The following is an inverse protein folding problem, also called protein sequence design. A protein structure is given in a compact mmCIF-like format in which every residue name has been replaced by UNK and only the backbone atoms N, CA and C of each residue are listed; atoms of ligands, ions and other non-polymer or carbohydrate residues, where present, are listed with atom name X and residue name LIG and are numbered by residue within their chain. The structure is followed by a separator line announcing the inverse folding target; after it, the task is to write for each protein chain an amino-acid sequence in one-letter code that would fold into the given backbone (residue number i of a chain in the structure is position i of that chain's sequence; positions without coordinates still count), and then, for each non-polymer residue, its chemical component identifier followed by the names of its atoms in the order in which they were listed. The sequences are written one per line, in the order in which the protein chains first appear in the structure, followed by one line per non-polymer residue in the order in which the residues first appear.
data_IF_585825150085
#
_entry.id   IF_585825150085
#
_cell.length_a   1.000
_cell.length_b   1.000
_cell.length_c   1.000
_cell.angle_alpha   90.00
_cell.angle_beta   90.00
_cell.angle_gamma   90.00
#
_symmetry.space_group_name_H-M   'P 1'
#
loop_
_entity.id
_entity.type
_entity.pdbx_description
1 polymer ?
#
# COMPACT_ATOMS: atom_id res chain seq x y z
N UNK A 1 -17.42 26.20 0.72
CA UNK A 1 -18.28 25.80 -1.08
C UNK A 1 -18.75 24.34 -0.97
N UNK A 2 -19.19 23.56 -0.98
CA UNK A 2 -19.78 22.11 -1.79
C UNK A 2 -19.19 22.10 -2.75
N UNK A 3 -18.39 20.34 -2.62
CA UNK A 3 -18.15 20.16 -4.03
C UNK A 3 -18.29 19.80 -5.25
N UNK A 4 -20.16 20.17 -5.23
CA UNK A 4 -20.55 20.14 -6.58
C UNK A 4 -20.24 21.79 -7.05
N UNK A 5 -20.56 22.94 -6.43
CA UNK A 5 -20.06 24.25 -6.57
C UNK A 5 -18.29 24.49 -7.01
N UNK A 6 -17.64 23.71 -6.75
CA UNK A 6 -16.21 23.44 -6.84
C UNK A 6 -15.97 23.07 -8.42
N UNK A 7 -16.56 21.43 -8.64
CA UNK A 7 -16.57 21.18 -9.63
C UNK A 7 -17.21 22.34 -11.16
N UNK A 8 -18.25 22.62 -10.69
CA UNK A 8 -19.02 23.59 -12.12
C UNK A 8 -17.90 24.71 -12.08
N UNK A 9 -17.08 25.11 -10.98
CA UNK A 9 -16.19 26.51 -11.13
C UNK A 9 -14.44 25.61 -12.57
N UNK A 10 -14.43 24.47 -11.71
CA UNK A 10 -13.46 23.55 -12.57
C UNK A 10 -13.84 23.43 -14.20
N UNK A 11 -15.15 22.65 -14.57
CA UNK A 11 -15.44 22.82 -15.79
C UNK A 11 -15.36 24.44 -16.26
N UNK A 12 -15.92 25.22 -15.59
CA UNK A 12 -15.57 26.89 -16.31
C UNK A 12 -14.63 27.27 -16.89
N UNK A 13 -13.65 26.90 -15.62
CA UNK A 13 -12.32 27.20 -15.84
C UNK A 13 -11.66 26.53 -16.76
N UNK A 14 -12.39 24.94 -17.54
CA UNK A 14 -11.65 24.46 -18.36
C UNK A 14 -12.09 24.61 -19.94
N UNK A 15 -13.56 24.85 -19.94
CA UNK A 15 -13.81 25.40 -21.26
C UNK A 15 -13.40 27.18 -20.91
N UNK A 16 -12.81 27.77 -20.36
CA UNK A 16 -12.54 29.28 -20.72
C UNK A 16 -10.87 29.02 -21.14
N UNK A 17 -10.60 27.89 -21.23
CA UNK A 17 -9.21 27.31 -21.54
C UNK A 17 -8.08 27.69 -19.85
N UNK A 18 -8.27 27.96 -18.76
CA UNK A 18 -7.89 28.28 -17.78
C UNK A 18 -7.33 27.38 -16.64
N UNK A 19 -6.65 26.24 -17.20
CA UNK A 19 -6.27 25.16 -16.90
C UNK A 19 -5.37 24.73 -15.72
N UNK A 20 -4.88 25.70 -15.46
CA UNK A 20 -3.82 26.36 -14.56
C UNK A 20 -4.96 26.49 -13.32
N UNK A 21 -5.97 27.01 -13.50
CA UNK A 21 -6.31 27.43 -12.66
C UNK A 21 -7.98 26.21 -11.51
N UNK A 22 -8.13 25.66 -12.93
CA UNK A 22 -8.75 24.41 -12.95
C UNK A 22 -7.83 23.02 -12.57
N UNK A 23 -6.47 22.67 -12.42
CA UNK A 23 -5.62 21.94 -11.83
C UNK A 23 -5.65 22.40 -10.24
N UNK A 24 -5.37 23.50 -10.18
CA UNK A 24 -5.22 24.53 -8.86
C UNK A 24 -6.57 23.86 -7.86
N UNK A 25 -7.79 23.83 -8.60
CA UNK A 25 -8.85 23.39 -7.58
C UNK A 25 -9.16 21.94 -7.27
N UNK A 26 -8.69 21.49 -8.73
CA UNK A 26 -8.54 19.80 -8.75
C UNK A 26 -7.90 19.11 -7.45
N UNK A 27 -6.58 20.18 -7.50
CA UNK A 27 -5.68 19.41 -6.36
C UNK A 27 -6.17 19.79 -4.68
N UNK A 28 -7.00 20.60 -4.82
CA UNK A 28 -7.63 21.15 -3.26
C UNK A 28 -9.06 19.74 -3.06
N UNK A 29 -9.48 19.51 -3.94
CA UNK A 29 -10.62 18.48 -4.10
C UNK A 29 -10.36 16.88 -3.93
N UNK A 30 -9.00 16.73 -4.37
CA UNK A 30 -8.27 15.50 -4.18
C UNK A 30 -7.70 15.21 -3.07
N UNK A 31 -7.17 16.43 -2.46
CA UNK A 31 -6.82 16.44 -0.86
C UNK A 31 -8.27 16.90 0.04
N UNK A 32 -8.77 17.08 -0.73
CA UNK A 32 -10.46 17.03 0.65
C UNK A 32 -11.12 15.80 0.32
N UNK A 33 -10.83 14.76 -0.53
CA UNK A 33 -11.94 13.82 -1.08
C UNK A 33 -10.79 12.57 -1.93
N UNK A 34 -9.66 12.37 -1.27
CA UNK A 34 -8.70 11.85 -1.55
C UNK A 34 -9.10 9.98 -2.04
N UNK A 35 -10.34 9.47 -1.33
CA UNK A 35 -10.95 8.02 -1.77
C UNK A 35 -12.07 8.26 -3.22
N UNK A 36 -12.35 9.52 -4.09
CA UNK A 36 -12.73 9.91 -5.20
C UNK A 36 -11.62 10.11 -5.93
N UNK A 37 -11.34 8.80 -6.48
CA UNK A 37 -10.68 8.51 -7.85
C UNK A 37 -10.83 9.07 -8.92
N UNK A 38 -12.45 9.59 -9.25
CA UNK A 38 -12.99 10.63 -10.51
C UNK A 38 -12.04 11.76 -10.39
N UNK A 39 -12.16 12.39 -9.18
CA UNK A 39 -11.10 13.37 -9.04
C UNK A 39 -9.34 13.88 -9.73
N UNK A 40 -8.89 12.49 -9.16
CA UNK A 40 -7.27 12.09 -9.86
C UNK A 40 -7.63 11.79 -11.57
N UNK A 41 -8.89 11.44 -11.73
CA UNK A 41 -8.84 10.96 -12.87
C UNK A 41 -8.66 12.61 -13.92
N UNK A 42 -9.55 12.85 -13.45
CA UNK A 42 -9.97 14.71 -13.98
C UNK A 42 -9.13 15.47 -14.02
N UNK A 43 -8.22 15.41 -12.42
CA UNK A 43 -6.83 16.12 -12.44
C UNK A 43 -5.73 15.91 -13.60
N UNK A 44 -5.62 14.79 -13.59
CA UNK A 44 -4.77 13.72 -14.91
C UNK A 44 -5.00 14.24 -16.14
N UNK A 45 -6.05 14.39 -16.93
CA UNK A 45 -6.96 14.71 -17.71
C UNK A 45 -6.28 16.48 -18.02
N UNK A 46 -6.28 16.88 -16.96
CA UNK A 46 -6.05 18.01 -17.27
C UNK A 46 -4.81 18.94 -16.99
N UNK A 47 -3.63 17.35 -16.58
CA UNK A 47 -2.14 17.80 -16.68
C UNK A 47 -1.66 17.13 -17.88
N UNK A 48 -2.72 16.17 -18.51
CA UNK A 48 -2.23 15.68 -20.14
C UNK A 48 -2.56 16.97 -21.46
N UNK A 49 -3.68 17.85 -21.19
CA UNK A 49 -3.98 18.94 -21.48
C UNK A 49 -2.89 19.99 -21.29
N UNK A 50 -2.09 20.45 -20.45
CA UNK A 50 -0.90 20.83 -19.81
C UNK A 50 -0.01 20.35 -20.34
N UNK A 51 0.01 19.29 -21.10
CA UNK A 51 1.71 18.94 -21.66
C UNK A 51 2.72 18.58 -20.29
N UNK A 52 2.16 18.24 -19.35
CA UNK A 52 2.90 17.35 -18.35
C UNK A 52 2.47 15.60 -18.25
N UNK A 53 2.87 15.01 -19.18
CA UNK A 53 2.15 13.75 -18.89
C UNK A 53 3.59 12.74 -18.06
N UNK A 54 4.10 13.00 -17.35
CA UNK A 54 4.54 12.42 -15.81
C UNK A 54 3.97 12.63 -14.93
N UNK A 55 3.32 14.09 -14.89
CA UNK A 55 1.97 14.05 -13.55
C UNK A 55 1.31 13.80 -14.14
N UNK A 56 0.58 13.70 -15.19
CA UNK A 56 -0.86 13.14 -15.56
C UNK A 56 -1.07 11.40 -15.02
N UNK A 57 0.23 11.00 -15.47
CA UNK A 57 0.45 9.76 -15.40
C UNK A 57 0.71 9.44 -13.64
N UNK A 58 1.14 10.13 -12.69
CA UNK A 58 0.97 10.31 -11.47
C UNK A 58 -0.55 9.53 -10.98
N UNK A 59 -0.90 10.90 -11.66
CA UNK A 59 -2.92 10.66 -10.95
C UNK A 59 -3.60 9.63 -12.00
N UNK A 60 -3.30 9.16 -12.80
CA UNK A 60 -3.19 7.99 -13.54
C UNK A 60 -3.12 6.83 -12.74
N UNK A 61 -1.87 6.45 -12.31
CA UNK A 61 -1.79 5.36 -11.91
C UNK A 61 -2.57 4.35 -11.35
N UNK A 62 -3.50 4.65 -10.63
CA UNK A 62 -4.76 4.20 -9.77
C UNK A 62 -5.70 3.31 -10.71
N UNK A 63 -5.96 3.74 -11.55
CA UNK A 63 -6.81 3.63 -12.74
C UNK A 63 -5.75 2.46 -13.55
N UNK A 64 -7.05 1.85 -13.89
CA UNK A 64 -6.83 0.73 -15.20
C UNK A 64 -6.54 1.39 -16.43
N UNK A 65 -5.78 0.81 -17.00
CA UNK A 65 -4.99 2.25 -18.13
C UNK A 65 -6.13 1.65 -19.82
N UNK A 66 -6.93 2.46 -19.88
CA UNK A 66 -8.18 2.39 -21.01
C UNK A 66 -7.75 2.78 -22.11
N UNK A 67 -6.92 3.42 -22.45
CA UNK A 67 -6.12 4.20 -23.72
C UNK A 67 -4.76 4.03 -24.08
N UNK A 68 -4.24 4.41 -25.24
CA UNK A 68 -2.50 4.86 -25.15
C UNK A 68 -1.75 5.47 -24.94
N UNK A 69 -2.39 6.93 -24.73
CA UNK A 69 -2.29 8.37 -23.86
C UNK A 69 -1.92 7.93 -22.57
N UNK A 70 -3.40 7.34 -21.99
CA UNK A 70 -3.29 7.01 -20.45
C UNK A 70 -2.11 6.06 -19.93
N UNK A 71 -1.90 5.07 -20.93
CA UNK A 71 -0.44 3.90 -20.96
C UNK A 71 0.79 4.80 -20.75
N UNK A 72 0.60 5.21 -22.18
CA UNK A 72 1.94 6.25 -22.00
C UNK A 72 2.43 7.46 -20.87
N UNK A 73 1.50 7.96 -20.32
CA UNK A 73 1.62 8.92 -19.23
C UNK A 73 1.85 8.12 -17.62
N UNK A 74 1.31 6.87 -17.56
CA UNK A 74 1.93 5.76 -16.33
C UNK A 74 3.12 5.38 -16.91
N UNK A 75 3.79 5.21 -17.88
CA UNK A 75 4.93 4.85 -18.38
C UNK A 75 5.98 6.00 -18.22
N UNK A 76 5.88 7.05 -18.66
CA UNK A 76 6.60 8.54 -18.54
C UNK A 76 6.46 8.70 -16.47
N UNK A 77 5.62 8.66 -15.93
CA UNK A 77 5.82 8.88 -14.52
C UNK A 77 6.46 7.87 -13.98
N UNK A 78 6.61 6.48 -14.42
CA UNK A 78 6.92 5.27 -13.58
C UNK A 78 9.55 5.52 -14.19
N UNK A 79 9.07 6.18 -15.30
CA UNK A 79 10.20 6.79 -16.23
C UNK A 79 10.58 7.44 -14.94
N UNK A 80 10.01 8.58 -14.74
CA UNK A 80 10.92 10.17 -13.61
C UNK A 80 11.02 9.48 -12.31
N UNK A 81 10.50 8.37 -12.02
CA UNK A 81 10.45 7.63 -10.68
C UNK A 81 11.64 6.60 -10.71
N UNK A 82 12.15 6.46 -12.20
CA UNK A 82 13.60 5.77 -11.98
C UNK A 82 13.35 4.07 -11.76
N UNK A 83 11.90 3.82 -11.99
CA UNK A 83 11.16 2.39 -12.02
C UNK A 83 11.38 2.12 -10.55
N UNK A 84 11.48 2.96 -9.57
CA UNK A 84 11.68 2.53 -8.17
C UNK A 84 10.36 1.95 -7.19
N UNK A 85 10.15 1.17 -6.74
CA UNK A 85 8.23 1.22 -6.35
C UNK A 85 8.55 2.07 -4.94
N UNK A 86 9.40 3.26 -4.26
CA UNK A 86 9.87 3.60 -3.22
C UNK A 86 9.41 4.92 -3.35
N UNK A 87 9.83 5.54 -4.82
CA UNK A 87 9.80 6.73 -5.58
C UNK A 87 8.40 6.66 -6.23
N UNK A 88 7.71 5.19 -6.34
CA UNK A 88 6.68 5.32 -7.18
C UNK A 88 5.41 5.45 -5.72
N UNK A 89 5.37 5.09 -4.95
CA UNK A 89 4.73 4.94 -3.77
C UNK A 89 4.68 6.14 -3.33
N UNK A 90 5.55 7.28 -2.60
CA UNK A 90 6.11 8.33 -1.94
C UNK A 90 5.13 9.43 -3.04
N UNK A 91 5.48 8.97 -4.37
CA UNK A 91 5.14 9.99 -5.51
C UNK A 91 4.25 10.59 -6.00
N UNK A 92 2.77 8.97 -5.60
CA UNK A 92 1.12 8.85 -5.69
C UNK A 92 1.08 9.79 -4.61
N UNK A 93 1.32 10.30 -3.54
CA UNK A 93 0.86 10.96 -2.51
C UNK A 93 -0.63 10.74 -2.24
N UNK A 94 -0.68 9.27 -2.63
CA UNK A 94 -2.37 9.10 -2.37
C UNK A 94 -2.41 8.70 -0.52
N UNK A 95 -3.77 9.40 0.02
CA UNK A 95 -3.93 9.85 1.34
C UNK A 95 -5.77 9.35 1.81
N UNK A 96 -6.33 8.05 0.63
CA UNK A 96 -7.14 7.50 0.72
C UNK A 96 -7.12 7.10 2.01
N UNK A 97 -8.16 5.78 1.55
CA UNK A 97 -8.19 4.63 2.62
C UNK A 97 -8.19 4.04 1.45
N UNK A 98 -6.78 2.75 1.14
CA UNK A 98 -6.71 1.76 0.47
C UNK A 98 -8.24 0.96 0.43
N UNK A 99 -8.60 0.67 1.39
CA UNK A 99 -9.78 -0.40 1.28
C UNK A 99 -11.18 -0.05 0.57
N UNK A 100 -11.00 1.37 0.35
CA UNK A 100 -12.46 2.11 -0.64
C UNK A 100 -11.94 2.55 -1.73
N UNK A 101 -10.69 1.40 -2.33
CA UNK A 101 -10.20 1.78 -3.32
C UNK A 101 -10.54 0.44 -4.23
N UNK A 102 -11.21 0.96 -5.74
CA UNK A 102 -11.62 -0.40 -6.63
C UNK A 102 -10.04 -1.53 -6.49
N UNK A 103 -10.60 -2.63 -7.22
CA UNK A 103 -9.79 -3.67 -6.93
C UNK A 103 -8.81 -3.60 -7.83
N UNK A 104 -8.86 -3.34 -8.55
CA UNK A 104 -7.58 -2.40 -10.03
C UNK A 104 -6.50 -1.64 -8.91
N UNK A 105 -6.91 -0.78 -8.66
CA UNK A 105 -6.11 0.03 -7.93
C UNK A 105 -5.61 -0.36 -6.20
N UNK A 106 -6.42 -1.21 -5.85
CA UNK A 106 -5.50 -1.48 -4.40
C UNK A 106 -4.50 -3.24 -4.64
N UNK A 107 -4.94 -3.36 -5.60
CA UNK A 107 -4.28 -4.93 -6.12
C UNK A 107 -2.81 -4.01 -6.96
N UNK A 108 -3.04 -2.65 -7.76
CA UNK A 108 -1.81 -2.06 -8.00
C UNK A 108 -1.07 -1.40 -6.85
N UNK A 109 -1.57 -0.93 -6.08
CA UNK A 109 -0.78 -0.21 -4.53
C UNK A 109 0.21 -1.46 -3.68
N UNK A 110 -1.10 -2.72 -3.44
CA UNK A 110 -0.59 -3.77 -2.65
C UNK A 110 0.75 -4.22 -3.23
N UNK A 111 0.72 -4.15 -5.14
CA UNK A 111 1.89 -4.96 -5.59
C UNK A 111 3.03 -4.23 -5.29
N UNK A 112 2.96 -2.84 -5.67
CA UNK A 112 4.04 -2.05 -5.16
C UNK A 112 4.46 -1.71 -3.85
N UNK A 113 3.61 -2.46 -2.56
CA UNK A 113 3.92 -2.10 -1.41
C UNK A 113 4.77 -3.63 -1.57
N UNK A 114 4.48 -4.96 -1.86
CA UNK A 114 5.68 -5.87 -1.98
C UNK A 114 6.53 -5.93 -2.36
N UNK A 115 6.78 -5.09 -3.55
CA UNK A 115 8.16 -4.28 -4.31
C UNK A 115 9.01 -3.78 -3.37
N UNK A 116 8.35 -2.78 -2.41
CA UNK A 116 9.26 -2.08 -1.73
C UNK A 116 9.78 -3.45 -0.59
N UNK A 117 9.30 -3.72 -0.42
CA UNK A 117 9.21 -4.94 1.21
C UNK A 117 10.03 -5.80 0.51
N UNK A 118 9.96 -6.25 -1.07
CA UNK A 118 11.29 -6.95 -1.36
C UNK A 118 12.97 -6.23 -1.27
N UNK A 119 12.67 -4.94 -1.77
CA UNK A 119 13.78 -4.58 -1.98
C UNK A 119 14.11 -3.65 -1.04
N UNK A 120 13.90 -3.46 -0.29
CA UNK A 120 13.82 -2.18 1.07
C UNK A 120 13.41 -3.10 2.78
N UNK A 121 12.60 -4.09 2.61
CA UNK A 121 12.48 -4.40 3.75
C UNK A 121 11.21 -3.60 4.42
N UNK A 122 10.76 -2.95 4.07
CA UNK A 122 9.83 -2.20 4.38
C UNK A 122 9.01 -1.43 3.03
N UNK A 123 7.63 -0.61 3.04
CA UNK A 123 7.16 0.09 2.56
C UNK A 123 6.33 1.56 3.29
N UNK A 124 6.17 2.75 2.67
CA UNK A 124 5.19 3.81 3.21
C UNK A 124 3.97 3.21 3.39
N UNK A 125 3.61 3.46 4.61
CA UNK A 125 1.82 2.95 5.02
C UNK A 125 1.20 4.59 4.66
N UNK A 126 -0.10 4.78 3.53
CA UNK A 126 -0.93 5.18 3.69
C UNK A 126 -1.69 5.56 4.65
N UNK A 127 -2.33 6.56 5.35
CA UNK A 127 -3.08 6.61 6.60
C UNK A 127 -4.07 8.03 6.05
N UNK A 128 -5.58 7.76 6.09
CA UNK A 128 -6.18 9.07 5.54
C UNK A 128 -5.87 9.89 6.87
N UNK A 129 -5.33 9.92 7.99
CA UNK A 129 -5.29 11.11 9.52
C UNK A 129 -4.02 11.30 9.18
N UNK A 130 -2.80 11.00 8.75
CA UNK A 130 -1.55 10.96 9.76
C UNK A 130 -0.92 11.92 8.65
N UNK A 131 -0.21 13.10 9.20
CA UNK A 131 0.14 13.95 8.36
C UNK A 131 1.96 13.69 7.78
N UNK A 132 2.52 12.99 8.60
CA UNK A 132 3.40 12.25 8.28
C UNK A 132 3.85 11.21 8.01
N UNK A 133 4.65 10.47 6.50
CA UNK A 133 4.65 9.32 6.40
C UNK A 133 5.60 8.30 7.33
N UNK A 134 4.54 7.44 7.24
CA UNK A 134 4.76 6.24 8.17
C UNK A 134 5.01 5.45 7.82
N UNK A 135 5.98 4.59 7.91
CA UNK A 135 6.62 3.51 6.96
C UNK A 135 6.18 1.59 8.12
N UNK A 136 6.08 0.83 7.23
CA UNK A 136 5.82 -1.00 7.75
C UNK A 136 6.93 -0.71 8.65
N UNK A 137 6.78 -2.06 9.63
CA UNK A 137 7.80 -2.23 10.38
C UNK A 137 8.94 -3.24 9.88
N UNK A 138 10.02 -2.96 10.15
CA UNK A 138 10.97 -3.97 9.14
C UNK A 138 10.46 -5.44 9.25
N UNK A 139 11.11 -5.54 7.89
CA UNK A 139 10.27 -7.28 7.46
C UNK A 139 11.07 -8.06 8.31
N UNK A 140 12.33 -7.95 8.49
CA UNK A 140 12.63 -8.53 9.61
C UNK A 140 12.29 -9.32 11.28
N UNK A 141 12.01 -8.10 11.91
CA UNK A 141 10.96 -8.21 13.15
C UNK A 141 10.01 -9.14 13.11
N UNK A 142 9.67 -9.46 11.61
CA UNK A 142 8.38 -10.61 12.06
C UNK A 142 9.17 -11.61 11.99
N UNK A 143 10.43 -12.16 11.17
CA UNK A 143 10.95 -13.11 10.93
C UNK A 143 11.92 -13.71 12.41
N UNK A 144 11.90 -12.81 13.40
CA UNK A 144 12.56 -13.08 14.69
C UNK A 144 11.36 -13.54 15.13
N UNK A 145 10.40 -12.46 15.53
CA UNK A 145 8.98 -13.04 16.05
C UNK A 145 8.38 -14.64 15.56
N UNK A 146 8.50 -15.20 14.44
CA UNK A 146 8.16 -15.88 13.68
C UNK A 146 9.14 -17.58 14.58
N UNK A 147 10.70 -17.03 14.36
CA UNK A 147 11.28 -18.11 14.74
C UNK A 147 11.36 -18.43 15.72
N UNK A 148 11.29 -17.36 17.37
CA UNK A 148 11.13 -17.48 18.32
C UNK A 148 9.68 -18.39 18.67
N UNK A 149 8.94 -17.90 17.88
CA UNK A 149 7.44 -18.77 18.13
C UNK A 149 7.75 -20.31 18.07
N UNK A 150 8.28 -20.59 17.02
CA UNK A 150 8.72 -21.93 16.30
C UNK A 150 9.64 -22.65 17.23
N UNK A 151 10.91 -21.68 18.03
CA UNK A 151 11.76 -22.20 18.98
C UNK A 151 11.15 -22.33 20.25
N UNK A 152 9.60 -21.38 20.60
CA UNK A 152 9.57 -21.51 21.77
C UNK A 152 8.23 -23.50 21.88
N UNK A 153 7.93 -23.63 20.85
CA UNK A 153 6.94 -24.60 20.48
C UNK A 153 8.16 -25.91 20.55
N UNK A 154 8.92 -25.82 19.39
CA UNK A 154 10.12 -26.79 19.54
C UNK A 154 10.19 -27.31 21.07
N UNK A 155 11.06 -26.37 22.33
CA UNK A 155 11.09 -26.68 23.53
C UNK A 155 9.73 -27.35 24.25
N UNK A 156 8.89 -26.63 23.83
CA UNK A 156 7.39 -27.10 24.34
C UNK A 156 7.24 -28.46 24.92
N UNK A 157 7.33 -29.15 23.23
CA UNK A 157 7.05 -30.41 22.79
C UNK A 157 8.35 -31.35 23.32
N UNK A 158 9.69 -30.78 23.69
CA UNK A 158 10.47 -31.33 23.79
C UNK A 158 10.78 -31.61 25.24
N UNK A 159 10.32 -30.52 26.08
CA UNK A 159 10.10 -30.75 27.21
C UNK A 159 8.95 -31.82 27.48
N UNK A 160 7.49 -32.06 26.87
CA UNK A 160 6.69 -32.63 27.34
C UNK A 160 7.26 -34.11 27.11
N UNK A 161 7.84 -34.42 25.58
CA UNK A 161 7.95 -35.94 25.53
C UNK A 161 8.98 -36.23 26.54
N UNK A 162 10.17 -35.33 27.33
CA UNK A 162 11.19 -36.41 28.21
C UNK A 162 10.27 -36.14 29.24
N UNK A 163 9.16 -35.42 29.76
CA UNK A 163 8.60 -35.49 30.87
C UNK A 163 7.60 -36.93 30.80
N UNK A 164 6.94 -36.88 29.94
CA UNK A 164 6.02 -38.48 29.36
C UNK A 164 7.49 -39.92 29.45
N UNK A 165 8.36 -39.40 28.90
CA UNK A 165 9.54 -40.97 28.97
C UNK A 165 9.96 -40.63 30.49
N UNK A 166 10.10 -39.47 31.05
CA UNK A 166 10.36 -40.28 32.45
C UNK A 166 9.16 -40.65 33.74
N UNK A 167 7.70 -40.23 32.90
CA UNK A 167 6.73 -41.41 33.66
C UNK A 167 6.57 -42.48 33.51
N UNK A 168 6.70 -42.49 32.04
CA UNK A 168 6.42 -44.00 31.80
C UNK A 168 7.58 -44.36 32.11
N UNK A 169 8.96 -44.29 32.32
CA UNK A 169 10.20 -44.93 32.93
C UNK A 169 9.58 -45.40 34.54
N UNK A 170 9.18 -44.24 35.48
CA UNK A 170 8.65 -44.47 36.59
C UNK A 170 7.82 -45.31 36.83
N UNK A 171 6.53 -45.71 35.88
CA UNK A 171 5.63 -46.36 35.66
C UNK A 171 5.96 -48.10 35.50
N UNK A 172 7.07 -48.17 34.79
CA UNK A 172 7.61 -49.45 34.35
C UNK A 172 8.61 -49.66 35.43
N UNK A 173 9.11 -48.93 36.08
CA UNK A 173 9.81 -49.46 37.41
C UNK A 173 8.33 -49.64 38.67
N UNK A 174 7.54 -48.91 38.59
CA UNK A 174 7.13 -49.41 39.83
C UNK A 174 5.76 -50.90 39.59
N UNK A 175 6.23 -51.50 38.34
CA UNK A 175 5.15 -52.39 38.00
C UNK A 175 5.97 -53.54 38.06
N UNK A 176 7.85 -53.35 38.06
CA UNK A 176 8.53 -54.49 38.44
C UNK A 176 8.81 -54.50 39.81
N UNK A 177 8.84 -53.49 40.91
CA UNK A 177 8.90 -53.87 41.88
C UNK A 177 7.50 -53.98 43.03
N UNK A 178 6.54 -54.28 42.43
CA UNK A 178 5.59 -54.14 42.82
C UNK A 178 4.93 -56.33 42.57
N UNK A 179 5.86 -56.94 41.83
CA UNK A 179 6.28 -58.49 41.56
C UNK A 179 6.81 -59.18 41.86
N UNK A 180 7.60 -58.63 42.97
CA UNK A 180 8.44 -59.13 43.64
C UNK A 180 7.70 -59.66 45.37
#
# INVERSE_FOLDING_TARGET
MSLQQTLQRVERDIAAGNLGRARDRLHGLVWQYPDDLSLRERLAEVYWQLQFPSMAGCYWYLHEPSTEARQRAVREFEHACGNDPLHLLTRLKFRGDPERLPPYARDKLERLQRECERKYGRYPVFHATSKRWQFSPPSWRRRVAAAGCVLALVAFFGLALFGAGVALRHAIRLLQTGFR
#
